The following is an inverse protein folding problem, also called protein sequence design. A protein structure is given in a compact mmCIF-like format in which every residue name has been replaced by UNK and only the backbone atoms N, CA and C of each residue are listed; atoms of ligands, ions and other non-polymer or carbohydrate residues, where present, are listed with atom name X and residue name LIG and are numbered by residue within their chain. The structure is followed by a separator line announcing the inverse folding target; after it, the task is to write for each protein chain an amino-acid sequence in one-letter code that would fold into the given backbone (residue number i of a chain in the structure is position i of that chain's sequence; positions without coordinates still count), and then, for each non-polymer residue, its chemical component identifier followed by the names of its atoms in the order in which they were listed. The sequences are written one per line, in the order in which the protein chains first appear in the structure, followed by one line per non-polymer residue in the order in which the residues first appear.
data_IF_281003423479
#
_entry.id   IF_281003423479
#
_cell.length_a   1.000
_cell.length_b   1.000
_cell.length_c   1.000
_cell.angle_alpha   90.00
_cell.angle_beta   90.00
_cell.angle_gamma   90.00
#
_symmetry.space_group_name_H-M   'P 1'
#
loop_
_entity.id
_entity.type
_entity.pdbx_description
1 polymer ?
#
# COMPACT_ATOMS: atom_id res chain seq x y z
N UNK A 1 26.64 -31.96 49.20
CA UNK A 1 27.83 -32.24 49.62
C UNK A 1 28.95 -31.56 48.52
N UNK A 2 30.19 -31.03 49.35
CA UNK A 2 31.74 -30.79 49.05
C UNK A 2 31.34 -29.86 48.03
N UNK A 3 32.14 -28.47 47.96
CA UNK A 3 33.04 -28.04 48.23
C UNK A 3 34.97 -28.63 48.17
N UNK A 4 35.35 -27.68 47.27
CA UNK A 4 36.69 -26.90 46.91
C UNK A 4 36.73 -25.77 46.45
N UNK A 5 37.45 -24.65 47.17
CA UNK A 5 38.37 -24.40 48.24
C UNK A 5 39.41 -23.60 47.08
N UNK A 6 39.60 -21.93 47.56
CA UNK A 6 41.08 -21.55 46.96
C UNK A 6 42.25 -21.84 47.41
N UNK A 7 43.32 -21.17 46.68
CA UNK A 7 44.46 -20.36 47.43
C UNK A 7 44.26 -19.10 47.31
N UNK A 8 45.52 -18.35 48.26
CA UNK A 8 45.03 -16.81 48.19
C UNK A 8 46.31 -16.24 48.67
N UNK A 9 46.12 -15.08 48.26
CA UNK A 9 46.66 -13.58 48.70
C UNK A 9 48.60 -13.64 48.29
N UNK A 10 49.52 -12.60 48.19
CA UNK A 10 49.05 -11.42 48.77
C UNK A 10 49.47 -10.00 47.66
N UNK A 11 49.17 -8.91 47.80
CA UNK A 11 49.74 -7.72 49.40
C UNK A 11 49.86 -6.42 48.53
N UNK A 12 49.24 -5.49 48.72
CA UNK A 12 49.91 -4.11 48.38
C UNK A 12 49.07 -2.93 49.00
N UNK A 13 49.53 -2.79 50.39
CA UNK A 13 48.96 -1.47 50.66
C UNK A 13 50.63 -0.42 51.02
N UNK A 14 50.24 1.03 50.40
CA UNK A 14 50.93 1.68 51.10
C UNK A 14 50.39 3.13 51.24
N UNK A 15 50.01 3.23 52.71
CA UNK A 15 49.47 4.61 52.70
C UNK A 15 50.88 5.45 53.26
N UNK A 16 50.85 6.48 53.04
CA UNK A 16 51.76 7.63 53.08
C UNK A 16 51.50 9.06 52.67
N UNK A 17 51.50 9.89 53.75
CA UNK A 17 50.81 11.24 53.24
C UNK A 17 52.41 12.26 53.42
N UNK A 18 52.27 13.40 52.91
CA UNK A 18 53.39 14.35 53.43
C UNK A 18 53.00 15.36 52.33
N UNK A 19 52.67 16.68 52.41
CA UNK A 19 53.01 18.11 52.82
C UNK A 19 54.27 18.45 51.67
N UNK A 20 54.42 19.32 51.05
CA UNK A 20 53.88 20.82 51.18
C UNK A 20 54.12 21.45 49.69
N UNK A 21 53.08 22.26 50.04
CA UNK A 21 53.40 24.15 49.46
C UNK A 21 54.26 24.49 48.83
N UNK A 22 52.89 24.95 47.46
CA UNK A 22 53.48 25.84 46.16
C UNK A 22 52.37 26.90 45.92
N UNK A 23 52.06 27.50 46.71
CA UNK A 23 50.53 28.43 46.48
C UNK A 23 51.75 29.34 45.66
N UNK A 24 51.64 29.50 44.50
CA UNK A 24 51.56 30.88 43.63
C UNK A 24 50.36 31.72 43.48
N UNK A 25 50.84 32.93 44.25
CA UNK A 25 49.92 33.90 44.35
C UNK A 25 49.58 33.85 42.98
N UNK A 26 48.13 34.50 42.62
CA UNK A 26 47.99 35.14 41.68
C UNK A 26 48.43 36.88 41.53
N UNK A 27 49.14 37.59 40.85
CA UNK A 27 49.08 38.71 40.22
C UNK A 27 48.05 39.24 40.07
N UNK A 28 47.60 40.29 40.16
CA UNK A 28 46.65 41.10 39.51
C UNK A 28 47.30 42.11 38.09
N UNK A 29 47.13 41.04 37.23
CA UNK A 29 47.44 41.15 36.42
C UNK A 29 46.43 41.94 35.47
N UNK A 30 46.37 43.22 35.34
CA UNK A 30 45.07 44.25 34.04
C UNK A 30 45.02 43.19 32.87
N UNK A 31 43.76 42.67 32.86
CA UNK A 31 42.80 42.10 32.16
C UNK A 31 42.98 42.50 30.63
N UNK A 32 43.90 41.29 29.90
CA UNK A 32 44.54 41.26 28.78
C UNK A 32 43.20 40.10 28.17
N UNK A 33 42.85 41.07 27.17
CA UNK A 33 41.50 40.24 26.37
C UNK A 33 42.48 38.84 26.07
N UNK A 34 41.23 37.83 26.13
CA UNK A 34 41.38 36.23 25.65
C UNK A 34 41.38 36.11 24.56
N UNK A 35 42.18 36.42 23.90
CA UNK A 35 42.35 36.15 22.37
C UNK A 35 42.25 34.74 22.47
N UNK A 36 40.87 34.38 21.64
CA UNK A 36 40.54 33.55 21.36
C UNK A 36 41.06 32.83 20.22
N UNK A 37 42.26 32.73 20.29
CA UNK A 37 43.41 31.93 19.30
C UNK A 37 42.79 30.61 18.59
N UNK A 38 41.94 30.99 17.91
CA UNK A 38 41.54 29.77 16.51
C UNK A 38 42.66 29.05 16.27
N UNK A 39 42.90 27.86 17.11
CA UNK A 39 43.73 27.11 16.62
C UNK A 39 43.67 26.45 14.65
N UNK A 40 44.03 27.03 14.03
CA UNK A 40 44.20 26.70 12.15
C UNK A 40 44.71 25.48 12.37
N UNK A 41 44.36 24.11 12.67
CA UNK A 41 44.84 23.33 12.38
C UNK A 41 45.20 23.26 10.96
N UNK A 42 46.73 23.26 10.69
CA UNK A 42 47.36 23.55 9.52
C UNK A 42 46.63 22.56 8.26
N UNK A 43 46.42 23.07 6.88
CA UNK A 43 45.46 22.44 6.38
C UNK A 43 46.79 21.46 5.51
N UNK A 44 45.72 19.99 6.11
CA UNK A 44 46.67 18.46 5.73
C UNK A 44 46.80 18.83 4.17
N UNK A 45 48.01 18.84 4.01
CA UNK A 45 48.30 18.94 2.23
C UNK A 45 48.04 17.57 1.70
N UNK A 46 47.27 17.24 1.02
CA UNK A 46 45.97 16.14 0.63
C UNK A 46 47.18 15.70 -0.39
N UNK A 47 47.73 14.18 0.22
CA UNK A 47 48.74 13.41 -0.87
C UNK A 47 47.51 13.19 -2.23
N UNK A 48 48.99 13.63 -3.00
CA UNK A 48 48.04 13.18 -4.87
C UNK A 48 47.57 11.93 -4.47
N UNK A 49 48.13 11.23 -3.89
CA UNK A 49 47.39 9.42 -3.46
C UNK A 49 45.85 9.60 -2.75
N UNK A 50 45.49 10.51 -2.05
CA UNK A 50 44.83 10.62 -1.31
C UNK A 50 43.81 11.24 -2.08
N UNK A 51 44.13 11.84 -3.12
CA UNK A 51 43.04 12.81 -4.33
C UNK A 51 42.65 11.93 -4.99
N UNK A 52 43.48 10.66 -5.44
CA UNK A 52 43.04 9.61 -5.90
C UNK A 52 42.22 8.85 -5.76
N UNK A 53 42.49 8.04 -4.49
CA UNK A 53 41.54 7.84 -3.77
C UNK A 53 39.65 8.59 -3.55
N UNK A 54 40.20 9.50 -3.15
CA UNK A 54 38.86 10.44 -3.20
C UNK A 54 38.07 10.33 -4.77
N UNK A 55 38.90 10.80 -5.81
CA UNK A 55 38.25 10.61 -7.01
C UNK A 55 37.92 9.16 -7.30
N UNK A 56 38.39 8.25 -6.74
CA UNK A 56 38.06 6.68 -7.35
C UNK A 56 36.56 6.10 -6.75
N UNK A 57 36.77 6.75 -5.04
CA UNK A 57 35.49 6.48 -4.54
C UNK A 57 33.92 7.10 -4.90
N UNK A 58 34.59 8.39 -5.89
CA UNK A 58 33.46 8.91 -5.94
C UNK A 58 33.08 8.48 -7.41
N UNK A 59 33.86 8.29 -8.11
CA UNK A 59 33.72 7.17 -9.50
C UNK A 59 33.07 6.55 -9.33
N UNK A 60 33.60 5.46 -8.12
CA UNK A 60 32.57 4.05 -7.59
C UNK A 60 31.02 4.28 -6.90
N UNK A 61 31.11 5.44 -6.44
CA UNK A 61 29.96 5.99 -5.86
C UNK A 61 28.80 6.00 -7.44
N UNK A 62 29.40 6.92 -8.29
CA UNK A 62 28.46 7.36 -9.24
C UNK A 62 28.49 6.45 -10.15
N UNK A 63 29.11 5.30 -10.12
CA UNK A 63 28.92 3.75 -11.06
C UNK A 63 27.96 3.39 -10.59
N UNK A 64 27.88 2.84 -9.09
CA UNK A 64 26.91 2.26 -8.07
C UNK A 64 25.73 2.81 -8.08
N UNK A 65 25.53 4.18 -7.82
CA UNK A 65 23.66 4.77 -7.91
C UNK A 65 22.86 4.50 -8.60
N UNK A 66 23.30 4.30 -10.10
CA UNK A 66 22.24 4.05 -11.38
C UNK A 66 21.70 2.66 -10.90
N UNK A 67 22.72 1.51 -11.07
CA UNK A 67 22.49 -0.10 -10.36
C UNK A 67 21.29 0.00 -9.28
N UNK A 68 21.76 0.61 -8.39
CA UNK A 68 20.97 0.61 -6.92
C UNK A 68 19.65 0.98 -7.02
N UNK A 69 19.48 1.80 -7.99
CA UNK A 69 18.20 2.18 -8.36
C UNK A 69 17.25 1.33 -9.00
N UNK A 70 17.97 0.94 -10.38
CA UNK A 70 17.68 -0.28 -11.22
C UNK A 70 17.25 -1.65 -10.26
N UNK A 71 17.93 -2.27 -9.13
CA UNK A 71 17.90 -3.17 -8.11
C UNK A 71 16.68 -3.15 -7.81
N UNK A 72 16.18 -2.01 -7.20
CA UNK A 72 15.05 -1.64 -6.34
C UNK A 72 13.84 -1.25 -7.00
N UNK A 73 13.76 -0.63 -8.39
CA UNK A 73 12.91 -1.00 -9.39
C UNK A 73 12.72 -2.19 -9.22
N UNK A 74 13.21 -3.51 -10.00
CA UNK A 74 13.37 -4.48 -10.10
C UNK A 74 12.06 -5.51 -9.29
N UNK A 75 13.11 -5.00 -7.43
CA UNK A 75 11.98 -5.81 -6.74
C UNK A 75 10.88 -5.58 -6.34
N UNK A 76 10.77 -4.08 -6.89
CA UNK A 76 8.91 -3.55 -7.05
C UNK A 76 8.28 -4.44 -7.70
N UNK A 77 8.63 -4.98 -9.38
CA UNK A 77 8.20 -5.14 -10.45
C UNK A 77 8.06 -6.34 -9.90
N UNK A 78 8.97 -6.96 -9.31
CA UNK A 78 8.97 -8.42 -8.88
C UNK A 78 7.71 -8.59 -8.18
N UNK A 79 7.81 -8.31 -7.23
CA UNK A 79 6.46 -8.53 -5.89
C UNK A 79 5.01 -7.93 -6.10
N UNK A 80 5.17 -7.01 -7.70
CA UNK A 80 3.65 -6.76 -8.20
C UNK A 80 3.41 -7.94 -8.76
N UNK A 81 4.50 -8.15 -10.04
CA UNK A 81 3.86 -9.50 -10.57
C UNK A 81 3.42 -10.72 -10.18
N UNK A 82 4.21 -10.88 -8.86
CA UNK A 82 3.64 -12.37 -8.08
C UNK A 82 2.70 -11.78 -7.17
N UNK A 83 2.10 -10.67 -7.11
CA UNK A 83 0.91 -10.76 -6.79
C UNK A 83 -0.31 -10.92 -7.58
N UNK A 84 0.40 -9.77 -8.67
CA UNK A 84 -0.56 -10.12 -10.21
C UNK A 84 -1.10 -11.55 -10.60
N UNK A 85 0.01 -12.56 -10.61
CA UNK A 85 0.21 -13.81 -10.87
C UNK A 85 -0.87 -14.81 -9.49
N UNK A 86 -0.80 -14.25 -8.63
CA UNK A 86 -1.32 -15.18 -7.02
C UNK A 86 -2.74 -14.59 -7.41
N UNK A 87 -3.29 -13.26 -7.85
CA UNK A 87 -4.94 -12.94 -7.72
C UNK A 87 -5.61 -13.39 -8.94
N UNK A 88 -4.44 -14.05 -10.56
CA UNK A 88 -4.99 -14.19 -11.50
C UNK A 88 -5.24 -15.87 -11.05
N UNK A 89 -4.68 -16.03 -10.46
CA UNK A 89 -4.84 -18.28 -10.48
C UNK A 89 -5.72 -18.11 -9.24
N UNK A 90 -6.07 -17.22 -8.22
CA UNK A 90 -7.32 -17.47 -7.90
C UNK A 90 -8.59 -16.90 -8.01
N UNK A 91 -8.29 -15.92 -9.18
CA UNK A 91 -9.64 -16.03 -9.78
C UNK A 91 -9.84 -17.17 -11.17
N UNK A 92 -8.90 -17.86 -11.61
CA UNK A 92 -8.79 -19.06 -12.12
C UNK A 92 -9.54 -19.67 -11.82
N UNK A 93 -8.97 -20.65 -10.08
CA UNK A 93 -9.79 -21.37 -9.74
C UNK A 93 -11.43 -21.14 -9.07
N UNK A 94 -11.84 -19.65 -8.92
CA UNK A 94 -13.35 -19.34 -8.74
C UNK A 94 -14.27 -19.66 -10.11
N UNK A 95 -12.95 -19.27 -11.05
CA UNK A 95 -14.18 -19.32 -12.40
C UNK A 95 -13.92 -20.78 -13.00
N UNK A 96 -13.20 -21.35 -12.49
CA UNK A 96 -13.29 -23.06 -12.95
C UNK A 96 -14.38 -23.68 -12.10
N UNK A 97 -14.14 -23.06 -10.15
CA UNK A 97 -15.22 -23.92 -10.02
C UNK A 97 -16.72 -23.43 -10.17
N UNK A 98 -17.16 -22.22 -10.19
CA UNK A 98 -18.43 -21.84 -10.89
C UNK A 98 -18.31 -22.51 -12.28
N UNK A 99 -17.44 -22.94 -13.12
CA UNK A 99 -17.75 -23.51 -14.56
C UNK A 99 -18.44 -24.65 -14.07
N UNK A 100 -17.69 -25.62 -13.27
CA UNK A 100 -18.32 -27.09 -13.02
C UNK A 100 -19.61 -26.91 -12.15
N UNK A 101 -20.13 -25.89 -11.77
CA UNK A 101 -21.84 -25.98 -11.34
C UNK A 101 -22.29 -25.51 -12.46
N UNK A 102 -21.83 -24.79 -13.20
CA UNK A 102 -22.98 -24.12 -14.91
C UNK A 102 -22.85 -25.46 -15.48
N UNK A 103 -21.95 -26.53 -15.79
CA UNK A 103 -22.17 -28.26 -16.21
C UNK A 103 -23.06 -29.06 -15.78
N UNK A 104 -23.34 -28.72 -14.26
CA UNK A 104 -24.62 -29.56 -13.79
C UNK A 104 -26.17 -29.74 -14.63
N UNK A 105 -26.23 -29.93 -14.90
CA UNK A 105 -27.95 -30.00 -15.65
C UNK A 105 -29.16 -29.77 -14.78
N UNK A 106 -29.24 -30.27 -13.51
CA UNK A 106 -29.86 -29.80 -12.51
C UNK A 106 -29.76 -28.42 -11.85
N UNK A 107 -28.34 -28.22 -11.68
CA UNK A 107 -27.98 -26.95 -11.55
C UNK A 107 -28.80 -25.59 -12.45
N UNK A 108 -28.47 -26.52 -13.58
CA UNK A 108 -28.99 -25.53 -14.61
C UNK A 108 -30.65 -24.81 -14.92
N UNK A 109 -31.44 -26.14 -14.76
CA UNK A 109 -32.50 -26.71 -14.52
C UNK A 109 -33.20 -25.34 -13.24
N UNK A 110 -32.73 -25.80 -12.18
CA UNK A 110 -33.11 -24.88 -11.16
C UNK A 110 -32.73 -23.30 -11.15
N UNK A 111 -31.95 -22.86 -11.72
CA UNK A 111 -31.40 -21.58 -11.91
C UNK A 111 -32.55 -21.09 -13.42
N UNK A 112 -32.50 -21.86 -14.20
CA UNK A 112 -34.06 -21.05 -14.96
C UNK A 112 -35.12 -21.10 -14.77
N UNK A 113 -35.65 -22.39 -13.86
CA UNK A 113 -36.74 -22.24 -12.88
C UNK A 113 -36.88 -20.87 -11.90
N UNK A 114 -36.39 -20.64 -11.44
CA UNK A 114 -35.71 -19.32 -10.12
C UNK A 114 -35.46 -18.56 -10.85
N UNK A 115 -34.91 -17.93 -12.27
CA UNK A 115 -35.02 -17.00 -12.41
C UNK A 115 -35.79 -16.19 -13.50
N UNK A 116 -35.99 -17.89 -14.36
CA UNK A 116 -36.76 -17.41 -15.54
C UNK A 116 -38.57 -17.81 -15.44
N UNK A 117 -38.69 -19.00 -14.47
CA UNK A 117 -39.71 -19.13 -14.52
C UNK A 117 -40.47 -20.46 -15.22
N UNK A 118 -39.49 -20.84 -15.75
CA UNK A 118 -39.52 -21.99 -17.22
C UNK A 118 -39.22 -22.98 -16.40
N UNK A 119 -40.00 -24.03 -17.31
CA UNK A 119 -40.54 -25.36 -16.78
C UNK A 119 -40.48 -26.55 -17.74
N UNK A 120 -40.17 -27.33 -17.93
CA UNK A 120 -40.00 -28.63 -19.12
C UNK A 120 -41.04 -28.65 -19.43
N UNK A 121 -42.27 -28.86 -20.79
CA UNK A 121 -43.32 -29.35 -21.28
C UNK A 121 -43.76 -30.88 -20.63
N UNK A 122 -44.68 -30.43 -19.81
CA UNK A 122 -45.68 -31.55 -18.96
C UNK A 122 -45.18 -31.73 -17.95
N UNK A 123 -44.61 -30.16 -17.03
CA UNK A 123 -44.50 -30.40 -15.77
C UNK A 123 -45.62 -29.18 -15.56
N UNK A 124 -45.96 -29.33 -14.92
CA UNK A 124 -46.55 -27.50 -13.75
C UNK A 124 -45.87 -27.21 -13.02
N UNK A 125 -46.15 -25.78 -12.83
CA UNK A 125 -45.17 -24.80 -12.49
C UNK A 125 -46.42 -24.32 -11.42
N UNK A 126 -45.58 -24.37 -10.28
CA UNK A 126 -46.29 -23.70 -8.88
C UNK A 126 -46.10 -22.56 -8.62
N UNK A 127 -46.44 -21.43 -8.17
CA UNK A 127 -45.86 -20.44 -7.80
C UNK A 127 -46.53 -20.23 -6.24
N UNK A 128 -46.09 -20.14 -4.97
CA UNK A 128 -46.84 -20.16 -3.93
C UNK A 128 -47.09 -18.07 -3.41
N UNK A 129 -47.95 -17.72 -4.08
CA UNK A 129 -48.12 -16.42 -3.71
C UNK A 129 -48.98 -16.20 -1.84
N UNK A 130 -48.08 -15.38 -1.39
CA UNK A 130 -48.76 -14.93 0.10
C UNK A 130 -48.66 -13.66 -0.03
N UNK A 131 -50.17 -13.48 0.54
CA UNK A 131 -51.08 -12.91 0.82
C UNK A 131 -50.54 -11.22 1.39
N UNK A 132 -49.22 -11.80 2.33
CA UNK A 132 -48.73 -10.73 3.52
C UNK A 132 -47.09 -10.23 2.71
N UNK A 133 -46.70 -10.64 1.44
CA UNK A 133 -45.11 -10.78 0.39
C UNK A 133 -45.28 -9.30 0.22
N UNK A 134 -44.70 -8.39 0.77
CA UNK A 134 -44.52 -6.97 0.15
C UNK A 134 -43.69 -6.92 -1.51
N UNK A 135 -42.88 -7.85 -1.86
CA UNK A 135 -42.71 -8.15 -3.12
C UNK A 135 -43.79 -9.00 -4.41
N UNK A 136 -45.14 -8.56 -4.00
CA UNK A 136 -45.81 -9.31 -4.89
C UNK A 136 -46.96 -8.48 -4.90
N UNK A 137 -47.09 -7.22 -4.64
CA UNK A 137 -47.66 -6.45 -4.46
C UNK A 137 -47.73 -5.85 -6.02
N UNK A 138 -46.86 -6.00 -7.25
CA UNK A 138 -46.93 -5.60 -8.74
C UNK A 138 -48.36 -5.49 -9.28
N UNK A 139 -49.35 -5.93 -8.62
CA UNK A 139 -50.44 -6.29 -9.70
C UNK A 139 -51.80 -5.78 -9.19
N UNK A 140 -51.93 -5.26 -7.96
CA UNK A 140 -53.45 -4.79 -7.25
C UNK A 140 -53.77 -3.32 -6.86
N UNK A 141 -52.63 -2.62 -6.96
CA UNK A 141 -52.89 -1.30 -6.69
C UNK A 141 -51.98 -0.22 -7.36
N UNK A 142 -52.58 -0.60 -8.68
CA UNK A 142 -52.35 0.36 -10.03
C UNK A 142 -54.02 1.34 -9.88
N UNK A 143 -54.20 2.52 -9.39
CA UNK A 143 -55.10 3.30 -9.40
C UNK A 143 -55.35 3.60 -10.70
N UNK A 144 -55.57 3.44 -12.15
CA UNK A 144 -55.98 4.01 -13.22
C UNK A 144 -54.86 5.22 -13.68
N UNK A 145 -53.41 4.23 -13.75
CA UNK A 145 -52.46 4.60 -14.61
C UNK A 145 -52.98 4.47 -16.09
N UNK A 146 -52.72 5.17 -16.99
CA UNK A 146 -53.79 5.11 -18.51
C UNK A 146 -53.66 3.76 -18.79
N UNK A 147 -54.41 3.65 -19.72
CA UNK A 147 -54.71 2.25 -20.72
C UNK A 147 -53.79 1.95 -21.78
N UNK A 148 -52.59 3.07 -21.64
CA UNK A 148 -51.64 2.76 -22.10
C UNK A 148 -50.40 1.36 -22.30
N UNK A 149 -50.27 1.18 -23.60
CA UNK A 149 -49.27 -0.48 -23.34
C UNK A 149 -47.65 -0.22 -22.84
N UNK A 150 -47.61 -1.09 -22.22
CA UNK A 150 -45.94 -0.52 -21.77
C UNK A 150 -45.18 -0.63 -23.08
N UNK A 151 -45.00 -0.59 -24.38
CA UNK A 151 -44.50 -1.01 -25.64
C UNK A 151 -44.55 0.53 -25.98
N UNK A 152 -45.64 1.37 -25.89
CA UNK A 152 -46.48 2.67 -26.39
C UNK A 152 -45.67 3.74 -25.81
N UNK A 153 -44.87 3.20 -24.19
CA UNK A 153 -44.34 4.24 -23.81
C UNK A 153 -43.03 4.15 -23.58
N UNK A 154 -42.48 3.12 -24.44
CA UNK A 154 -40.99 2.15 -24.80
C UNK A 154 -40.58 3.23 -25.54
N UNK A 155 -42.03 3.36 -26.60
CA UNK A 155 -42.16 3.93 -28.16
C UNK A 155 -41.38 5.38 -28.03
N UNK A 156 -42.39 5.95 -27.03
CA UNK A 156 -42.51 7.44 -26.50
C UNK A 156 -40.95 7.68 -25.82
N UNK A 157 -40.48 6.83 -25.34
CA UNK A 157 -38.79 7.25 -24.63
C UNK A 157 -37.79 7.22 -25.88
N UNK A 158 -38.19 6.50 -27.06
CA UNK A 158 -37.33 6.66 -28.33
C UNK A 158 -37.84 7.62 -28.66
N UNK A 159 -38.78 7.91 -29.36
CA UNK A 159 -39.38 9.30 -29.53
C UNK A 159 -38.62 10.37 -29.09
N UNK A 160 -38.62 10.67 -27.47
CA UNK A 160 -37.74 11.89 -26.75
C UNK A 160 -36.66 12.11 -26.97
N UNK A 161 -35.66 10.72 -27.12
CA UNK A 161 -34.76 10.76 -27.39
C UNK A 161 -34.26 11.72 -28.54
N UNK A 162 -35.22 11.37 -29.37
CA UNK A 162 -34.74 11.70 -30.94
C UNK A 162 -34.72 13.50 -31.01
N UNK A 163 -35.93 14.07 -30.17
CA UNK A 163 -36.11 15.64 -29.79
C UNK A 163 -35.31 15.80 -28.68
N UNK A 164 -33.89 15.50 -28.30
CA UNK A 164 -32.98 16.19 -27.79
C UNK A 164 -31.79 16.85 -29.31
N UNK A 165 -31.95 17.61 -29.47
CA UNK A 165 -31.45 18.67 -30.51
C UNK A 165 -30.40 18.92 -29.30
N UNK A 166 -29.18 18.97 -30.21
CA UNK A 166 -27.63 18.99 -29.42
C UNK A 166 -27.78 20.68 -28.67
N UNK A 167 -27.88 20.33 -27.31
CA UNK A 167 -27.68 21.77 -26.77
C UNK A 167 -26.38 22.58 -26.90
N UNK A 168 -26.58 23.67 -27.27
CA UNK A 168 -25.65 24.27 -28.29
C UNK A 168 -24.34 24.56 -27.29
N UNK A 169 -23.13 24.18 -27.99
CA UNK A 169 -21.86 24.15 -27.27
C UNK A 169 -21.82 25.75 -27.23
N UNK A 170 -21.75 26.05 -26.56
CA UNK A 170 -21.05 27.32 -25.89
C UNK A 170 -19.68 27.27 -26.06
N UNK A 171 -18.68 27.30 -27.39
CA UNK A 171 -17.28 27.57 -27.25
C UNK A 171 -17.43 28.94 -26.34
N UNK A 172 -16.53 28.92 -24.94
CA UNK A 172 -16.33 30.15 -24.23
C UNK A 172 -14.89 30.93 -25.34
N UNK A 173 -15.28 31.89 -25.64
CA UNK A 173 -14.47 32.53 -26.90
C UNK A 173 -13.83 33.10 -25.93
N UNK A 174 -12.49 33.27 -26.51
CA UNK A 174 -11.17 34.43 -25.82
C UNK A 174 -10.07 33.83 -24.73
#
# INVERSE_FOLDING_TARGET
MNASRRPSHPGGRSTGPGRTRAARRPAPGTGRAEVKRVRYRPARKVSRRAAILALVLSALALAYAYPLRTYVEQRIEINRLEAEQSAQSEHIEELEAERVKWDDPEYVKAQIRSSLLLVPPGEDLVIVIDEDDPKHTGGADDEAAEDQAWYDELADTFADADRLEPDETEEPAE
#
